data_IF_714718634555
#
_entry.id   IF_714718634555
#
_cell.length_a   1.000
_cell.length_b   1.000
_cell.length_c   1.000
_cell.angle_alpha   90.00
_cell.angle_beta   90.00
_cell.angle_gamma   90.00
#
_symmetry.space_group_name_H-M   'P 1'
#
loop_
_entity.id
_entity.type
_entity.pdbx_description
1 polymer ?
#
# COMPACT_ATOMS: atom_id res chain seq x y z
N UNK A 1 18.37 9.21 -3.72
CA UNK A 1 17.75 8.91 -2.29
C UNK A 1 16.33 8.87 -2.28
N UNK A 2 16.04 7.69 -1.75
CA UNK A 2 14.73 6.97 -1.11
C UNK A 2 13.96 8.04 -0.10
N UNK A 3 12.85 8.54 -0.63
CA UNK A 3 12.42 9.36 0.25
C UNK A 3 11.16 8.42 0.64
N UNK A 4 10.86 8.10 2.53
CA UNK A 4 9.37 7.86 3.44
C UNK A 4 8.81 8.23 3.88
N UNK A 5 7.57 8.12 3.25
CA UNK A 5 6.39 8.66 3.89
C UNK A 5 4.99 7.56 4.62
N UNK A 6 4.58 8.16 5.57
CA UNK A 6 3.69 7.41 6.36
C UNK A 6 2.32 7.89 6.40
N UNK A 7 1.47 7.14 5.97
CA UNK A 7 -0.19 7.62 6.03
C UNK A 7 -0.96 6.35 6.94
N UNK A 8 -1.69 7.65 7.87
CA UNK A 8 -2.71 6.27 8.58
C UNK A 8 -4.08 6.40 7.63
N UNK A 9 -4.53 5.47 7.48
CA UNK A 9 -5.89 5.31 6.94
C UNK A 9 -6.73 4.31 7.49
N UNK A 10 -7.77 4.49 7.13
CA UNK A 10 -8.78 3.40 7.50
C UNK A 10 -9.07 2.42 6.69
N UNK A 11 -9.52 1.03 7.21
CA UNK A 11 -9.03 -0.05 6.41
C UNK A 11 -10.82 0.22 4.81
N UNK A 12 -11.74 0.96 5.39
CA UNK A 12 -12.45 1.60 3.82
C UNK A 12 -11.63 2.22 3.42
N UNK A 13 -10.61 3.06 3.33
CA UNK A 13 -9.83 3.99 2.52
C UNK A 13 -8.25 3.31 2.31
N UNK A 14 -8.33 1.92 3.15
CA UNK A 14 -7.06 1.82 2.23
C UNK A 14 -6.26 1.21 0.56
N UNK A 15 -7.78 0.75 0.08
CA UNK A 15 -7.80 0.43 -0.99
C UNK A 15 -7.29 1.34 -2.25
N UNK A 16 -8.28 2.37 -1.74
CA UNK A 16 -8.37 4.00 -2.30
C UNK A 16 -7.15 4.90 -2.30
N UNK A 17 -6.41 4.25 -1.26
CA UNK A 17 -5.11 5.34 -1.23
C UNK A 17 -3.80 4.55 -1.70
N UNK A 18 -3.76 3.50 -2.07
CA UNK A 18 -2.89 2.72 -3.11
C UNK A 18 -2.81 2.84 -4.01
N UNK A 19 -4.74 2.74 -4.46
CA UNK A 19 -4.74 2.92 -6.34
C UNK A 19 -4.27 4.56 -6.06
N UNK A 20 -4.07 5.65 -5.53
CA UNK A 20 -3.41 6.73 -5.85
C UNK A 20 -2.24 6.81 -5.64
N UNK A 21 -1.41 6.01 -4.78
CA UNK A 21 -0.51 6.13 -4.65
C UNK A 21 0.49 5.25 -5.90
N UNK A 22 -0.28 4.60 -6.36
CA UNK A 22 0.49 3.70 -7.48
C UNK A 22 0.47 5.02 -9.21
N UNK A 23 -1.21 5.39 -8.85
CA UNK A 23 -1.43 6.52 -10.35
C UNK A 23 -0.20 7.29 -9.83
N UNK A 24 0.16 8.26 -9.18
CA UNK A 24 1.45 8.94 -8.85
C UNK A 24 2.65 8.50 -9.55
N UNK A 25 3.21 6.88 -9.69
CA UNK A 25 4.09 6.88 -10.60
C UNK A 25 5.57 7.04 -9.65
N UNK A 26 5.91 7.50 -8.77
CA UNK A 26 6.65 7.90 -7.85
C UNK A 26 7.06 6.85 -6.54
N UNK A 27 6.40 5.69 -6.76
CA UNK A 27 6.20 4.74 -5.43
C UNK A 27 7.05 3.72 -5.86
N UNK A 28 8.08 3.43 -5.28
CA UNK A 28 9.30 2.53 -5.29
C UNK A 28 8.48 1.27 -4.64
N UNK A 29 7.98 1.27 -3.24
CA UNK A 29 8.18 0.45 -2.33
C UNK A 29 6.60 0.59 -1.81
N UNK A 30 5.26 0.05 -1.50
CA UNK A 30 4.04 -0.15 -0.45
C UNK A 30 4.14 -0.95 0.37
N UNK A 31 4.31 -0.78 1.96
CA UNK A 31 4.37 -1.56 3.19
C UNK A 31 3.23 -1.00 3.95
N UNK A 32 2.08 -1.85 4.20
CA UNK A 32 0.97 -1.57 5.20
C UNK A 32 1.40 -2.65 6.46
N UNK A 33 1.12 -1.29 6.96
CA UNK A 33 1.10 -2.29 8.95
C UNK A 33 0.00 -1.83 9.24
N UNK A 34 -0.08 -2.58 10.68
CA UNK A 34 -1.06 -2.51 11.45
C UNK A 34 -1.34 -1.28 12.39
N UNK A 35 -2.42 -0.93 12.98
CA UNK A 35 -2.38 0.01 14.52
C UNK A 35 -1.02 0.38 15.30
N UNK A 36 -0.63 -1.01 15.67
CA UNK A 36 0.68 -1.32 16.11
C UNK A 36 1.62 -1.13 15.52
N UNK A 37 2.19 -0.97 14.34
CA UNK A 37 3.21 -0.93 13.56
C UNK A 37 3.71 -2.30 13.09
N UNK A 38 3.25 -2.96 12.99
CA UNK A 38 3.08 -4.63 12.31
C UNK A 38 3.27 -4.75 11.17
N UNK A 39 4.25 -4.81 10.26
CA UNK A 39 4.02 -5.14 8.58
C UNK A 39 3.08 -6.07 8.92
N UNK A 40 2.28 -6.38 7.75
CA UNK A 40 1.19 -7.14 7.37
C UNK A 40 1.46 -7.83 6.13
N UNK A 41 2.01 -6.92 5.19
CA UNK A 41 2.53 -6.92 3.81
C UNK A 41 2.92 -5.67 3.05
N UNK A 42 4.15 -5.63 2.31
CA UNK A 42 5.20 -5.37 1.14
C UNK A 42 4.95 -5.83 0.10
N UNK A 43 5.00 -5.12 -0.63
CA UNK A 43 5.42 -5.82 -1.88
C UNK A 43 5.94 -4.06 -2.73
N UNK A 44 6.94 -4.54 -4.00
CA UNK A 44 7.63 -3.31 -4.50
C UNK A 44 6.81 -3.05 -5.30
N UNK A 45 6.76 -1.66 -5.84
CA UNK A 45 6.45 -1.42 -7.86
C UNK A 45 7.25 -1.10 -8.28
N UNK A 46 7.55 -2.09 -9.15
CA UNK A 46 8.55 -2.18 -10.04
C UNK A 46 8.21 -2.40 -11.59
N UNK A 47 9.57 -1.88 -12.44
CA UNK A 47 8.73 -1.08 -14.04
C UNK A 47 8.16 -2.38 -14.16
N UNK A 48 6.69 -2.47 -14.94
CA UNK A 48 6.00 -3.46 -15.62
C UNK A 48 5.45 -4.13 -14.75
N UNK A 49 5.42 -3.78 -13.64
CA UNK A 49 4.66 -4.68 -12.67
C UNK A 49 3.02 -3.92 -12.35
N UNK A 50 2.76 -2.51 -12.85
CA UNK A 50 1.99 -2.43 -13.04
C UNK A 50 0.83 -2.55 -14.19
N UNK A 51 -0.45 -3.31 -13.80
CA UNK A 51 -1.53 -3.76 -14.49
C UNK A 51 -2.02 -5.30 -13.82
N UNK A 52 -1.21 -5.87 -14.26
CA UNK A 52 -1.49 -7.47 -14.22
C UNK A 52 -1.17 -8.24 -12.43
N UNK A 53 0.22 -7.07 -11.88
CA UNK A 53 0.03 -7.83 -10.71
C UNK A 53 -0.34 -7.30 -9.63
N UNK A 54 -1.41 -5.62 -9.69
CA UNK A 54 -1.79 -5.21 -9.28
C UNK A 54 -3.01 -5.24 -8.43
N UNK A 55 -4.07 -6.13 -9.81
CA UNK A 55 -5.43 -6.46 -9.31
C UNK A 55 -5.18 -7.33 -8.35
N UNK A 56 -4.80 -8.72 -8.34
CA UNK A 56 -4.48 -9.19 -7.20
C UNK A 56 -4.31 -8.90 -6.15
N UNK A 57 -3.10 -8.25 -5.85
CA UNK A 57 -2.70 -7.17 -5.02
C UNK A 57 -3.93 -6.57 -4.33
N UNK A 58 -4.40 -5.75 -4.92
CA UNK A 58 -5.55 -4.98 -4.28
C UNK A 58 -6.98 -5.91 -3.57
N UNK A 59 -6.86 -6.68 -4.39
CA UNK A 59 -7.95 -7.93 -3.79
C UNK A 59 -7.58 -8.55 -2.46
N UNK A 60 -6.04 -8.39 -2.73
CA UNK A 60 -6.00 -9.45 -0.65
C UNK A 60 -5.96 -7.65 0.00
N UNK A 61 -5.15 -6.76 -0.41
CA UNK A 61 -5.21 -5.78 0.22
C UNK A 61 -6.86 -5.39 0.62
N UNK A 62 -7.84 -5.41 -0.02
CA UNK A 62 -9.22 -5.37 -0.03
C UNK A 62 -9.70 -6.31 1.30
N UNK A 63 -9.60 -7.62 1.13
CA UNK A 63 -9.79 -8.53 1.71
C UNK A 63 -8.91 -8.18 3.39
N UNK A 64 -7.65 -7.93 3.81
CA UNK A 64 -7.04 -7.59 4.57
C UNK A 64 -7.69 -6.35 5.39
N UNK A 65 -8.45 -5.30 4.97
CA UNK A 65 -8.72 -4.24 5.18
C UNK A 65 -10.11 -4.57 5.72
N UNK A 66 -10.84 -5.30 5.52
CA UNK A 66 -11.67 -5.74 6.04
C UNK A 66 -11.74 -6.38 7.35
N UNK A 67 -10.98 -6.51 7.74
CA UNK A 67 -10.15 -7.37 9.12
C UNK A 67 -9.73 -6.21 10.30
N UNK A 68 -8.75 -5.44 9.67
CA UNK A 68 -8.12 -4.82 10.83
C UNK A 68 -8.51 -3.49 11.22
N UNK A 69 -9.28 -3.05 10.08
CA UNK A 69 -9.59 -1.36 10.96
C UNK A 69 -9.33 -0.33 10.35
N UNK A 70 -8.29 0.38 11.18
CA UNK A 70 -7.20 1.45 10.77
C UNK A 70 -5.88 0.84 10.69
N UNK A 71 -5.12 1.17 9.72
CA UNK A 71 -3.54 0.83 9.09
C UNK A 71 -2.74 1.45 8.81
N UNK A 72 -1.68 1.68 8.39
CA UNK A 72 -0.79 2.71 8.55
C UNK A 72 -0.06 2.29 6.90
N UNK A 73 -0.25 3.28 5.93
CA UNK A 73 0.70 2.76 4.35
C UNK A 73 1.96 3.40 4.61
N UNK A 74 3.41 2.88 4.89
CA UNK A 74 4.61 2.97 4.31
C UNK A 74 5.17 3.22 3.05
N UNK A 75 5.26 4.66 2.23
CA UNK A 75 5.43 4.45 0.96
C UNK A 75 6.95 4.75 0.97
N UNK A 76 7.72 4.00 0.30
CA UNK A 76 9.27 4.27 -0.37
C UNK A 76 8.89 4.89 -1.40
N UNK A 77 9.52 6.45 -1.75
CA UNK A 77 9.53 7.06 -3.17
C UNK A 77 11.01 7.25 -3.48
N UNK A 78 11.41 7.11 -4.88
CA UNK A 78 12.51 7.40 -5.25
C UNK A 78 13.08 8.91 -5.03
#
# INVERSE_FOLDING_TARGET
MSKREDFKVSGENLVKKVKELIKEGNVRKITIKDKKGKELVAFPLTFGVVGAVIAPVLAAIGALAALIGDCTISVERD
#
